data_IF_695880344925
#
_entry.id   IF_695880344925
#
_cell.length_a   1.000
_cell.length_b   1.000
_cell.length_c   1.000
_cell.angle_alpha   90.00
_cell.angle_beta   90.00
_cell.angle_gamma   90.00
#
_symmetry.space_group_name_H-M   'P 1'
#
loop_
_entity.id
_entity.type
_entity.pdbx_description
1 polymer ?
#
# COMPACT_ATOMS: atom_id res chain seq x y z
N UNK A 1 -0.33 10.59 30.97
CA UNK A 1 -1.23 10.91 29.78
C UNK A 1 -1.58 10.18 29.03
N UNK A 2 -2.44 9.78 28.88
CA UNK A 2 -2.88 8.49 27.14
C UNK A 2 -3.15 9.74 26.23
N UNK A 3 -1.66 9.08 25.14
CA UNK A 3 -1.90 9.48 24.27
C UNK A 3 -3.38 9.28 23.35
N UNK A 4 -3.85 10.66 23.18
CA UNK A 4 -5.28 10.69 22.34
C UNK A 4 -4.64 9.76 20.72
N UNK A 5 -5.62 8.69 20.28
CA UNK A 5 -5.18 7.64 19.28
C UNK A 5 -5.32 8.69 18.18
N UNK A 6 -4.67 9.91 17.48
CA UNK A 6 -4.81 9.92 16.24
C UNK A 6 -4.90 9.04 15.38
N UNK A 7 -5.92 8.43 14.51
CA UNK A 7 -5.59 7.34 13.46
C UNK A 7 -4.35 8.03 12.69
N UNK A 8 -4.12 6.19 12.10
CA UNK A 8 -2.84 6.61 11.15
C UNK A 8 -3.42 7.59 10.03
N UNK A 9 -2.58 8.54 9.64
CA UNK A 9 -2.65 9.63 8.45
C UNK A 9 -2.47 8.81 7.13
N UNK A 10 -3.37 8.66 6.37
CA UNK A 10 -3.16 8.07 4.89
C UNK A 10 -3.09 8.89 3.68
N UNK A 11 -1.53 8.87 3.04
CA UNK A 11 -1.78 9.08 1.76
C UNK A 11 -1.51 7.97 0.40
N UNK A 12 -2.68 8.33 -0.41
CA UNK A 12 -2.78 7.87 -1.62
C UNK A 12 -2.29 8.47 -2.53
N UNK A 13 -1.36 7.92 -3.68
CA UNK A 13 -0.67 8.58 -4.49
C UNK A 13 -1.66 7.17 -5.75
N UNK A 14 -2.51 7.83 -6.81
CA UNK A 14 -3.01 6.78 -7.68
C UNK A 14 -2.16 7.01 -9.27
N UNK A 15 -2.12 5.69 -9.78
CA UNK A 15 -1.39 5.77 -11.00
C UNK A 15 -2.21 5.58 -12.28
N UNK A 16 -3.11 5.39 -11.68
CA UNK A 16 -4.33 4.87 -12.79
C UNK A 16 -4.84 5.84 -13.32
N UNK A 17 -5.49 6.56 -12.78
CA UNK A 17 -6.72 7.74 -13.25
C UNK A 17 -8.26 7.55 -12.78
N UNK A 18 -8.55 8.45 -13.43
CA UNK A 18 -10.35 8.59 -13.17
C UNK A 18 -10.39 7.39 -14.23
N UNK A 19 -10.68 6.33 -13.79
CA UNK A 19 -11.08 5.08 -14.51
C UNK A 19 -12.18 4.83 -13.76
N UNK A 20 -13.43 4.77 -14.58
CA UNK A 20 -14.66 4.91 -13.91
C UNK A 20 -15.20 3.38 -13.29
N UNK A 21 -15.15 2.81 -12.31
CA UNK A 21 -15.54 1.67 -11.80
C UNK A 21 -16.58 1.31 -11.67
N UNK A 22 -17.35 0.25 -12.51
CA UNK A 22 -19.17 0.57 -12.83
C UNK A 22 -19.71 -0.47 -11.10
N UNK A 23 -19.89 0.64 -10.69
CA UNK A 23 -20.93 0.02 -9.11
C UNK A 23 -20.07 0.11 -7.85
N UNK A 24 -18.77 0.64 -8.44
CA UNK A 24 -17.82 0.76 -7.13
C UNK A 24 -17.39 2.55 -6.81
N UNK A 25 -16.54 2.68 -5.92
CA UNK A 25 -15.52 3.46 -5.83
C UNK A 25 -14.47 3.86 -6.49
N UNK A 26 -14.29 4.91 -7.17
CA UNK A 26 -13.10 5.81 -7.41
C UNK A 26 -11.91 5.61 -6.21
N UNK A 27 -11.01 5.66 -6.56
CA UNK A 27 -9.51 5.35 -5.10
C UNK A 27 -9.99 7.09 -4.79
N UNK A 28 -9.72 7.89 -5.64
CA UNK A 28 -9.95 9.33 -4.67
C UNK A 28 -11.92 9.45 -4.41
N UNK A 29 -12.75 9.16 -4.27
CA UNK A 29 -13.94 9.19 -3.68
C UNK A 29 -13.24 8.42 -2.15
N UNK A 30 -12.74 6.83 -2.44
CA UNK A 30 -12.55 6.51 -1.55
C UNK A 30 -11.40 7.47 -0.16
N UNK A 31 -10.34 7.95 -1.23
CA UNK A 31 -9.51 8.66 -0.44
C UNK A 31 -10.53 9.70 0.48
N UNK A 32 -11.61 10.75 -0.20
CA UNK A 32 -12.19 11.70 0.55
C UNK A 32 -13.22 10.90 1.33
N UNK A 33 -14.05 9.64 1.14
CA UNK A 33 -14.90 9.11 2.13
C UNK A 33 -13.83 8.57 3.81
N UNK A 34 -12.61 8.29 3.40
CA UNK A 34 -11.62 8.01 4.89
C UNK A 34 -10.96 9.29 5.22
N UNK A 35 -10.87 10.43 4.46
CA UNK A 35 -10.26 11.70 5.01
C UNK A 35 -8.75 11.35 5.12
N UNK A 36 -8.25 10.68 3.59
CA UNK A 36 -7.05 10.62 3.25
C UNK A 36 -6.66 11.29 1.90
N UNK A 37 -5.08 12.05 2.61
CA UNK A 37 -5.04 12.66 1.27
C UNK A 37 -4.30 11.72 -0.27
N UNK A 38 -5.01 12.82 -0.91
CA UNK A 38 -5.14 12.14 -2.72
C UNK A 38 -3.87 13.10 -3.30
N UNK A 39 -2.96 12.38 -4.40
CA UNK A 39 -2.36 12.87 -5.14
C UNK A 39 -2.18 12.23 -6.33
N UNK A 40 -1.85 11.94 -7.09
CA UNK A 40 -1.42 11.91 -8.31
C UNK A 40 -0.24 11.58 -8.65
N UNK A 41 0.27 10.68 -9.39
CA UNK A 41 1.47 9.77 -9.65
C UNK A 41 2.62 10.79 -9.94
N UNK A 42 2.44 12.15 -10.21
CA UNK A 42 3.45 13.31 -10.38
C UNK A 42 4.06 13.87 -9.40
N UNK A 43 3.28 13.49 -8.20
CA UNK A 43 3.83 14.41 -6.93
C UNK A 43 4.43 12.84 -6.06
N UNK A 44 4.45 11.57 -6.62
CA UNK A 44 5.47 10.88 -5.65
C UNK A 44 6.52 11.05 -5.33
N UNK A 45 7.97 11.66 -6.20
CA UNK A 45 8.84 12.08 -5.72
C UNK A 45 8.80 13.28 -4.11
N UNK A 46 8.03 13.86 -4.51
CA UNK A 46 7.81 14.93 -3.39
C UNK A 46 7.59 14.07 -2.07
N UNK A 47 6.45 13.37 -2.25
CA UNK A 47 5.65 12.20 -1.26
C UNK A 47 6.86 11.07 -0.52
N UNK A 48 7.55 10.71 -1.22
CA UNK A 48 8.72 10.17 -0.75
C UNK A 48 9.81 10.96 -0.11
N UNK A 49 10.23 11.94 -0.65
CA UNK A 49 11.18 12.57 -0.01
C UNK A 49 10.34 13.47 1.55
N UNK A 50 9.22 13.45 1.78
CA UNK A 50 8.64 13.84 2.97
C UNK A 50 8.48 13.04 3.70
N UNK A 51 8.27 11.35 3.68
CA UNK A 51 8.07 10.14 4.05
C UNK A 51 9.49 10.40 4.54
N UNK A 52 10.90 9.82 3.86
CA UNK A 52 12.08 9.82 4.02
C UNK A 52 12.86 10.74 4.89
N UNK A 53 12.54 11.97 4.67
CA UNK A 53 12.58 12.80 5.97
C UNK A 53 12.27 12.79 7.36
N UNK A 54 10.92 12.19 7.36
CA UNK A 54 9.92 12.20 8.70
C UNK A 54 10.52 10.87 9.00
N UNK A 55 11.26 9.63 8.40
CA UNK A 55 11.54 8.27 8.97
C UNK A 55 13.24 8.47 9.57
N UNK A 56 13.49 10.03 8.53
CA UNK A 56 15.02 10.44 9.41
C UNK A 56 15.08 10.93 10.19
N UNK A 57 14.06 12.06 10.44
CA UNK A 57 13.88 12.67 11.60
C UNK A 57 13.66 12.09 13.05
N UNK A 58 12.67 11.20 12.72
CA UNK A 58 11.94 10.16 14.04
C UNK A 58 12.98 8.98 14.54
N UNK A 59 13.78 8.41 13.41
CA UNK A 59 14.78 7.42 13.92
C UNK A 59 16.23 8.41 14.90
N UNK A 60 16.31 9.69 14.50
CA UNK A 60 17.42 10.31 14.69
C UNK A 60 16.89 10.76 16.25
N UNK A 61 15.44 10.71 16.97
CA UNK A 61 15.16 11.66 18.18
C UNK A 61 14.31 10.73 18.70
N UNK A 62 14.61 9.21 18.59
CA UNK A 62 14.06 8.34 18.81
C UNK A 62 12.53 8.08 19.29
N UNK A 63 11.73 8.81 18.40
CA UNK A 63 10.18 9.47 18.29
C UNK A 63 9.77 8.11 17.81
N UNK A 64 8.87 7.26 18.51
CA UNK A 64 8.34 5.85 18.00
C UNK A 64 7.03 5.83 18.42
N UNK A 65 6.25 7.07 18.95
CA UNK A 65 5.16 7.00 19.26
C UNK A 65 4.10 7.99 18.70
N UNK A 66 4.75 9.11 17.58
CA UNK A 66 3.95 10.00 17.22
C UNK A 66 2.82 8.67 15.81
N UNK A 67 1.86 9.57 15.77
CA UNK A 67 1.14 9.39 14.52
C UNK A 67 1.71 8.68 13.36
N UNK A 68 1.18 7.66 13.27
CA UNK A 68 1.75 6.74 11.96
C UNK A 68 0.44 6.82 10.88
N UNK A 69 1.83 7.01 9.91
CA UNK A 69 1.85 7.47 8.35
C UNK A 69 1.61 6.20 7.50
N UNK A 70 0.60 6.12 6.22
CA UNK A 70 0.59 5.17 5.65
C UNK A 70 0.59 5.23 4.35
N UNK A 71 1.64 4.95 3.79
CA UNK A 71 1.67 5.39 2.32
C UNK A 71 0.98 4.15 1.14
N UNK A 72 -0.18 4.48 0.49
CA UNK A 72 -0.69 3.79 -0.17
C UNK A 72 -0.11 4.02 -2.20
N UNK A 73 0.16 3.26 -2.76
CA UNK A 73 0.64 3.15 -4.08
C UNK A 73 -0.43 2.17 -4.74
N UNK A 74 -1.02 2.85 -4.96
CA UNK A 74 -2.52 2.46 -5.80
C UNK A 74 -2.25 2.23 -7.43
N UNK A 75 -2.77 1.24 -8.21
CA UNK A 75 -2.43 0.58 -9.22
C UNK A 75 -1.36 0.86 -10.07
N UNK A 76 0.03 0.25 -9.40
CA UNK A 76 1.24 0.85 -9.49
C UNK A 76 1.66 -0.01 -10.82
N UNK A 77 1.58 0.88 -11.74
CA UNK A 77 1.86 0.74 -13.63
C UNK A 77 2.48 1.95 -14.44
N UNK A 78 3.58 1.13 -15.31
CA UNK A 78 4.45 2.25 -15.85
C UNK A 78 5.38 3.10 -15.39
N UNK A 79 5.46 3.12 -14.20
CA UNK A 79 6.21 3.82 -13.33
C UNK A 79 8.03 3.06 -13.12
N UNK A 80 8.63 3.53 -14.38
CA UNK A 80 9.73 3.05 -13.41
C UNK A 80 10.75 3.93 -12.34
N UNK A 81 10.71 3.51 -11.19
CA UNK A 81 11.58 3.31 -10.18
C UNK A 81 12.28 2.38 -10.60
N UNK A 82 13.76 2.72 -10.75
CA UNK A 82 15.05 2.18 -11.35
C UNK A 82 15.03 1.29 -10.37
N UNK A 83 15.40 -0.32 -10.80
CA UNK A 83 15.23 -0.99 -9.73
C UNK A 83 16.50 -0.55 -8.81
N UNK A 84 16.13 -0.61 -7.29
CA UNK A 84 17.27 -0.60 -6.43
C UNK A 84 18.21 -0.81 -6.45
N UNK A 85 19.72 -1.01 -6.40
CA UNK A 85 20.91 -1.50 -6.72
C UNK A 85 21.65 -0.82 -5.40
N UNK A 86 21.36 -1.58 -4.21
CA UNK A 86 22.25 -1.58 -3.37
C UNK A 86 23.82 -1.98 -3.47
N UNK A 87 24.28 -2.18 -4.58
CA UNK A 87 25.59 -2.03 -5.01
C UNK A 87 26.13 -1.02 -6.22
N UNK A 88 24.97 -0.33 -6.16
CA UNK A 88 24.98 0.78 -7.16
C UNK A 88 25.87 2.25 -6.69
N UNK A 89 26.89 2.53 -7.47
CA UNK A 89 27.98 3.47 -7.39
C UNK A 89 26.97 5.02 -7.96
N UNK A 90 25.84 5.55 -6.69
CA UNK A 90 25.16 6.38 -7.55
C UNK A 90 26.01 7.66 -7.02
N UNK A 91 26.36 8.81 -7.97
CA UNK A 91 27.12 9.34 -7.91
C UNK A 91 26.45 10.58 -7.54
N UNK A 92 25.56 10.96 -7.21
CA UNK A 92 24.78 12.17 -6.95
C UNK A 92 24.72 12.54 -5.61
N UNK A 93 24.65 13.62 -4.82
CA UNK A 93 24.64 13.70 -3.38
C UNK A 93 22.84 13.45 -3.42
N UNK A 94 22.02 13.92 -4.33
CA UNK A 94 20.19 13.68 -3.84
C UNK A 94 20.26 12.17 -4.34
N UNK A 95 19.54 11.42 -3.06
CA UNK A 95 18.69 10.16 -3.06
C UNK A 95 18.02 10.19 -4.17
N UNK A 96 18.55 9.00 -5.14
CA UNK A 96 16.65 8.23 -6.02
C UNK A 96 15.70 8.08 -5.59
N UNK A 97 14.95 8.26 -6.29
CA UNK A 97 13.31 7.55 -5.47
C UNK A 97 13.42 5.69 -5.25
N UNK A 98 13.87 5.09 -5.50
CA UNK A 98 14.34 3.99 -4.89
C UNK A 98 14.91 3.90 -4.09
N UNK A 99 15.92 4.71 -3.45
CA UNK A 99 16.66 4.97 -2.15
C UNK A 99 15.71 5.66 -1.56
N UNK A 100 14.71 6.46 -1.30
CA UNK A 100 13.66 7.22 -0.79
C UNK A 100 12.97 6.32 -0.40
N UNK A 101 12.29 5.16 -1.41
CA UNK A 101 11.30 3.85 -0.94
C UNK A 101 11.45 2.96 -0.16
N UNK A 102 13.10 2.59 -0.43
CA UNK A 102 14.37 1.89 0.39
C UNK A 102 14.09 1.93 1.67
N UNK A 103 14.68 3.39 1.69
CA UNK A 103 14.22 4.19 3.44
C UNK A 103 12.79 3.73 4.03
N UNK A 104 12.41 4.12 3.44
CA UNK A 104 10.81 4.08 3.66
C UNK A 104 10.66 2.76 4.33
N UNK A 105 10.57 1.75 3.26
CA UNK A 105 10.21 0.42 3.11
C UNK A 105 11.19 -0.58 4.51
N UNK A 106 12.16 -0.14 4.35
CA UNK A 106 13.48 -0.78 5.44
C UNK A 106 13.07 -0.25 6.60
N UNK A 107 13.48 0.85 7.29
CA UNK A 107 13.16 1.73 8.72
C UNK A 107 11.91 2.62 8.76
N UNK A 108 11.16 2.00 7.69
CA UNK A 108 9.97 3.38 8.45
C UNK A 108 8.97 2.54 9.06
N UNK A 109 8.86 0.95 9.08
CA UNK A 109 7.63 0.95 9.99
C UNK A 109 7.91 0.45 11.49
N UNK A 110 9.51 0.38 11.83
CA UNK A 110 10.32 0.95 13.29
C UNK A 110 9.43 2.33 13.76
N UNK A 111 9.28 3.51 13.15
CA UNK A 111 9.17 4.37 13.28
C UNK A 111 7.67 4.64 13.06
N UNK A 112 6.81 3.80 12.80
CA UNK A 112 5.39 4.21 12.29
C UNK A 112 4.89 4.67 10.73
N UNK A 113 5.71 4.29 10.26
CA UNK A 113 5.47 4.66 8.35
C UNK A 113 4.86 3.40 8.29
N UNK A 114 4.43 3.25 7.05
CA UNK A 114 3.95 1.85 6.54
C UNK A 114 3.89 2.30 5.08
N UNK A 115 3.72 1.11 4.22
CA UNK A 115 3.49 1.52 2.97
C UNK A 115 2.33 0.06 2.57
N UNK A 116 1.67 0.10 1.52
CA UNK A 116 1.03 -0.97 0.73
C UNK A 116 0.82 -0.53 -0.40
N UNK A 117 1.37 -1.41 -1.36
CA UNK A 117 1.14 -1.27 -3.00
C UNK A 117 -0.21 -2.24 -3.50
N UNK A 118 -0.71 -1.62 -4.41
CA UNK A 118 -1.45 -2.87 -5.34
C UNK A 118 -0.70 -2.72 -6.36
N UNK A 119 -1.43 -3.75 -7.29
CA UNK A 119 -0.53 -3.96 -8.65
C UNK A 119 -1.44 -5.19 -9.11
N UNK A 120 -1.68 -4.88 -10.62
CA UNK A 120 -2.51 -6.24 -11.11
C UNK A 120 -1.66 -7.48 -11.10
N UNK A 121 -0.27 -7.19 -11.18
CA UNK A 121 0.56 -8.59 -10.97
C UNK A 121 2.18 -8.45 -9.95
N UNK A 122 2.26 -9.48 -9.50
CA UNK A 122 3.22 -9.95 -9.28
C UNK A 122 4.56 -9.16 -9.86
N UNK A 123 4.83 -9.51 -10.90
CA UNK A 123 5.93 -9.24 -11.47
C UNK A 123 5.77 -7.62 -11.90
N UNK A 124 5.15 -6.99 -12.15
CA UNK A 124 4.82 -5.49 -12.19
C UNK A 124 5.84 -5.03 -10.60
N UNK A 125 5.51 -5.55 -9.42
CA UNK A 125 5.86 -4.94 -8.67
C UNK A 125 7.49 -5.10 -8.36
N UNK A 126 7.60 -6.22 -8.40
CA UNK A 126 9.13 -6.64 -8.52
C UNK A 126 9.83 -6.19 -9.70
N UNK A 127 9.56 -5.70 -10.78
CA UNK A 127 10.13 -5.21 -12.06
C UNK A 127 10.68 -3.66 -11.53
N UNK A 128 10.02 -3.14 -10.30
CA UNK A 128 9.86 -1.93 -10.05
C UNK A 128 10.59 -1.00 -8.82
N UNK A 129 10.20 -2.43 -7.84
CA UNK A 129 10.90 -2.38 -6.47
C UNK A 129 12.51 -2.94 -6.39
N UNK A 130 12.44 -3.71 -7.36
CA UNK A 130 13.48 -4.94 -7.43
C UNK A 130 13.10 -6.30 -6.07
N UNK A 131 13.53 -7.53 -6.28
CA UNK A 131 13.41 -8.50 -6.18
C UNK A 131 13.15 -8.33 -4.58
N UNK A 132 14.60 -7.94 -4.04
CA UNK A 132 15.30 -7.61 -2.49
C UNK A 132 14.16 -6.68 -1.75
N UNK A 133 13.42 -5.56 -2.24
CA UNK A 133 12.51 -4.96 -1.60
C UNK A 133 11.43 -5.86 -1.78
N UNK A 134 10.86 -6.26 -2.54
CA UNK A 134 9.74 -7.33 -2.73
C UNK A 134 9.34 -8.29 -1.31
N UNK A 135 10.84 -8.39 -1.06
CA UNK A 135 10.42 -9.43 0.45
C UNK A 135 10.16 -9.10 1.78
N UNK A 136 10.18 -7.56 1.52
CA UNK A 136 9.83 -6.69 2.93
C UNK A 136 8.69 -6.73 2.84
N UNK A 137 7.44 -6.72 1.76
CA UNK A 137 6.48 -7.02 1.82
C UNK A 137 6.20 -8.67 3.01
N UNK A 138 5.71 -7.73 4.44
CA UNK A 138 5.60 -9.18 5.62
C UNK A 138 4.02 -9.79 5.27
N UNK A 139 3.13 -8.96 4.11
CA UNK A 139 1.69 -9.46 4.29
C UNK A 139 1.35 -8.84 2.73
N UNK A 140 1.35 -10.22 2.28
CA UNK A 140 0.66 -10.08 0.99
C UNK A 140 -0.75 -10.72 0.38
N UNK A 141 -1.24 -10.00 -0.54
CA UNK A 141 -2.83 -10.42 -0.54
C UNK A 141 -2.70 -10.75 -2.42
N UNK A 142 -3.25 -11.77 -2.69
CA UNK A 142 -3.51 -12.28 -3.97
C UNK A 142 -5.30 -12.11 -3.74
N UNK A 143 -5.86 -12.03 -4.80
CA UNK A 143 -7.38 -11.44 -5.23
C UNK A 143 -7.68 -12.61 -6.46
N UNK A 144 -8.92 -12.75 -6.79
CA UNK A 144 -9.63 -14.13 -7.44
C UNK A 144 -9.00 -13.85 -8.80
N UNK A 145 -8.05 -13.05 -9.25
CA UNK A 145 -7.79 -12.77 -10.77
C UNK A 145 -6.07 -13.24 -10.62
N UNK A 146 -5.65 -13.40 -9.95
CA UNK A 146 -4.42 -14.12 -9.90
C UNK A 146 -3.94 -15.38 -10.25
N UNK A 147 -2.71 -15.36 -11.16
CA UNK A 147 -2.06 -16.73 -11.37
C UNK A 147 -1.60 -17.52 -10.28
N UNK A 148 -0.86 -18.63 -10.84
CA UNK A 148 0.02 -19.30 -10.00
C UNK A 148 1.37 -18.57 -9.62
N UNK A 149 1.82 -17.74 -10.29
CA UNK A 149 2.91 -17.35 -9.90
C UNK A 149 2.48 -16.32 -8.68
N UNK A 150 1.72 -15.27 -9.01
CA UNK A 150 0.93 -14.44 -8.09
C UNK A 150 0.94 -15.37 -6.83
N UNK A 151 0.22 -16.65 -6.89
CA UNK A 151 0.12 -17.20 -5.38
C UNK A 151 0.83 -18.06 -4.80
N UNK A 152 2.04 -17.99 -5.15
CA UNK A 152 3.47 -19.09 -5.04
C UNK A 152 4.05 -17.55 -3.81
N UNK A 153 4.12 -16.55 -4.66
CA UNK A 153 4.46 -15.05 -4.05
C UNK A 153 4.36 -14.86 -3.34
N UNK A 154 2.74 -14.50 -2.89
CA UNK A 154 1.82 -14.57 -1.78
C UNK A 154 2.07 -15.51 -0.41
N UNK A 155 2.20 -17.13 -0.90
CA UNK A 155 1.99 -17.91 0.14
C UNK A 155 3.92 -18.14 0.34
N UNK A 156 4.50 -17.92 -0.39
CA UNK A 156 5.94 -18.27 -0.01
C UNK A 156 6.14 -19.43 -0.13
N UNK A 157 5.10 -20.36 -0.87
CA UNK A 157 5.68 -21.79 -0.94
C UNK A 157 5.40 -21.36 -2.40
N UNK A 158 6.47 -22.89 -2.94
CA UNK A 158 6.80 -23.05 -4.44
C UNK A 158 5.76 -24.18 -4.50
N UNK A 159 4.77 -24.29 -4.36
CA UNK A 159 3.61 -25.76 -4.65
C UNK A 159 2.43 -25.23 -5.71
N UNK A 160 1.71 -26.50 -6.12
CA UNK A 160 0.63 -25.72 -6.99
C UNK A 160 -0.40 -25.47 -6.09
N UNK A 161 -0.68 -24.18 -6.38
CA UNK A 161 -1.48 -23.50 -4.94
C UNK A 161 -3.05 -23.85 -5.59
N UNK A 162 -4.41 -24.34 -5.63
CA UNK A 162 -5.37 -24.29 -6.08
C UNK A 162 -5.60 -22.89 -6.74
N UNK A 163 -6.15 -22.89 -7.87
CA UNK A 163 -6.53 -21.72 -8.19
C UNK A 163 -8.33 -20.40 -7.21
N UNK A 164 -7.98 -19.70 -6.91
CA UNK A 164 -8.57 -18.40 -6.23
C UNK A 164 -9.97 -18.60 -7.19
N UNK A 165 -11.57 -18.78 -6.34
CA UNK A 165 -12.67 -18.67 -6.89
C UNK A 165 -12.62 -16.99 -6.50
N UNK A 166 -14.09 -16.71 -7.36
CA UNK A 166 -14.40 -15.21 -7.53
C UNK A 166 -15.22 -15.07 -5.64
N UNK A 167 -14.80 -14.05 -5.02
CA UNK A 167 -14.94 -13.31 -3.65
C UNK A 167 -14.11 -14.69 -2.72
N UNK A 168 -12.94 -14.79 -3.17
CA UNK A 168 -11.35 -15.47 -2.35
C UNK A 168 -10.33 -14.40 -2.37
N UNK A 169 -9.97 -14.44 -1.42
CA UNK A 169 -8.64 -13.96 -1.63
C UNK A 169 -7.55 -15.02 -1.05
N UNK A 170 -6.35 -14.90 -1.31
CA UNK A 170 -5.51 -15.65 -0.40
C UNK A 170 -4.30 -14.25 0.15
N UNK A 171 -4.20 -14.98 1.82
CA UNK A 171 -3.34 -13.71 2.76
C UNK A 171 -2.14 -14.40 2.82
N UNK A 172 -1.35 -14.18 2.52
CA UNK A 172 0.16 -14.79 3.35
C UNK A 172 1.02 -13.70 3.98
N UNK A 173 1.12 -14.17 5.57
CA UNK A 173 1.55 -13.43 6.66
C UNK A 173 2.79 -14.37 6.58
N UNK A 174 3.71 -13.32 6.02
CA UNK A 174 5.36 -14.11 6.04
C UNK A 174 5.90 -14.18 7.47
N UNK A 175 5.39 -13.12 8.37
CA UNK A 175 6.25 -12.77 9.76
C UNK A 175 5.52 -13.75 10.21
N UNK A 176 4.62 -14.69 10.23
CA UNK A 176 4.06 -15.71 11.03
C UNK A 176 4.03 -16.75 10.12
N UNK A 177 4.85 -16.91 8.63
CA UNK A 177 4.80 -18.42 8.07
C UNK A 177 3.37 -18.64 8.01
N UNK A 178 2.28 -18.26 7.67
CA UNK A 178 1.10 -18.46 8.04
C UNK A 178 0.77 -18.08 6.35
N UNK A 179 0.21 -18.49 5.43
CA UNK A 179 -1.44 -18.61 4.50
C UNK A 179 -2.75 -18.90 4.78
N UNK A 180 -3.59 -18.31 4.78
CA UNK A 180 -5.27 -18.09 4.88
C UNK A 180 -5.88 -17.87 3.76
N UNK A 181 -7.34 -18.72 3.46
CA UNK A 181 -7.57 -18.24 2.19
C UNK A 181 -8.92 -18.01 2.79
N UNK A 182 -9.35 -16.66 2.66
CA UNK A 182 -10.94 -15.70 3.14
C UNK A 182 -11.36 -15.80 1.91
N UNK A 183 -12.88 -15.71 2.51
CA UNK A 183 -14.08 -15.95 1.69
C UNK A 183 -14.82 -14.87 1.83
N UNK A 184 -15.86 -14.60 1.06
CA UNK A 184 -17.04 -13.56 1.17
C UNK A 184 -16.99 -12.61 1.36
N UNK A 185 -15.58 -12.30 1.12
CA UNK A 185 -15.61 -10.71 1.04
C UNK A 185 -16.37 -9.57 0.13
N UNK A 186 -17.04 -9.09 0.96
CA UNK A 186 -17.94 -7.59 -0.52
C UNK A 186 -17.06 -7.17 -0.62
N UNK A 187 -17.30 -6.54 -1.89
CA UNK A 187 -16.79 -5.17 -2.73
C UNK A 187 -17.39 -4.53 -1.69
N UNK A 188 -16.76 -3.43 -1.68
CA UNK A 188 -16.75 -2.02 -1.05
C UNK A 188 -17.85 -1.14 -2.09
N UNK A 189 -19.02 -0.89 -1.68
CA UNK A 189 -19.86 0.05 -2.52
C UNK A 189 -20.41 1.33 -1.74
N UNK A 190 -20.88 2.11 -2.33
CA UNK A 190 -21.74 3.07 -1.43
C UNK A 190 -22.39 2.73 -0.60
N UNK A 191 -23.17 1.69 -0.91
CA UNK A 191 -24.54 1.51 0.20
C UNK A 191 -23.59 0.61 1.34
N UNK A 192 -22.16 0.47 1.74
CA UNK A 192 -21.61 -0.14 2.71
C UNK A 192 -20.37 0.50 3.34
N UNK A 193 -20.32 2.23 2.71
CA UNK A 193 -19.39 2.88 3.37
C UNK A 193 -19.87 4.03 4.57
N UNK A 194 -21.39 3.81 4.27
CA UNK A 194 -22.09 4.78 5.33
C UNK A 194 -22.34 6.07 4.86
N UNK A 195 -22.20 6.44 3.26
CA UNK A 195 -22.92 7.94 3.14
C UNK A 195 -23.76 8.29 3.44
N UNK A 196 -25.09 7.36 3.20
CA UNK A 196 -26.17 7.74 3.14
C UNK A 196 -26.71 7.35 4.88
N UNK A 197 -26.18 8.48 5.80
CA UNK A 197 -26.67 8.79 7.25
C UNK A 197 -27.82 10.08 6.20
N UNK A 198 -28.67 10.00 5.90
CA UNK A 198 -29.50 11.15 5.19
C UNK A 198 -30.39 11.30 6.51
N UNK A 199 -29.84 12.78 6.60
CA UNK A 199 -31.06 13.57 8.04
C UNK A 199 -32.44 12.96 7.98
N UNK A 200 -32.98 12.41 8.74
CA UNK A 200 -34.22 12.61 9.47
C UNK A 200 -34.26 13.31 10.11
N UNK A 201 -34.68 14.05 9.38
CA UNK A 201 -35.53 15.68 9.69
C UNK A 201 -36.95 15.18 10.79
N UNK A 202 -37.05 15.50 11.55
CA UNK A 202 -38.63 15.12 12.14
C UNK A 202 -39.67 15.97 11.48
N UNK A 203 -40.26 15.29 11.03
CA UNK A 203 -42.07 15.73 10.32
C UNK A 203 -42.60 16.46 11.72
N UNK A 204 -42.77 17.77 11.64
CA UNK A 204 -43.86 18.90 12.53
C UNK A 204 -44.92 18.09 12.17
#
# INVERSE_FOLDING_TARGET
MAAEFQGAAATTVDFIGDEEVEGGFTIMEVAEATSSRYVRSSSLESVLRELASLVATRTSEGNYRDATHLLVLFGLRGLSLAPYDPYGLDSSDEPSMAQLLSAIMVSGPEVGVHLVVDADRSRSVESRLGSELSQEFMIRIAGSAADAKDLSLVSGSYGDMAPLRFGQLLIGDHLKATTKRARGYKILTSATTGSDQESESPRV
#
